data_IF_845412278222
#
_entry.id   IF_845412278222
#
_cell.length_a   1.000
_cell.length_b   1.000
_cell.length_c   1.000
_cell.angle_alpha   90.00
_cell.angle_beta   90.00
_cell.angle_gamma   90.00
#
_symmetry.space_group_name_H-M   'P 1'
#
loop_
_entity.id
_entity.type
_entity.pdbx_description
1 polymer ?
#
# COMPACT_ATOMS: atom_id res chain seq x y z
N UNK A 1 10.65 -50.61 34.17
CA UNK A 1 11.29 -50.04 33.18
C UNK A 1 10.97 -48.69 32.58
N UNK A 2 12.22 -47.42 32.36
CA UNK A 2 11.96 -46.30 32.07
C UNK A 2 11.73 -46.13 30.46
N UNK A 3 10.71 -45.30 30.28
CA UNK A 3 10.67 -45.08 28.66
C UNK A 3 9.91 -43.57 28.79
N UNK A 4 10.84 -42.53 29.00
CA UNK A 4 11.03 -41.73 27.92
C UNK A 4 10.33 -40.62 27.34
N UNK A 5 10.29 -39.35 27.74
CA UNK A 5 9.33 -38.49 26.88
C UNK A 5 9.74 -38.27 25.30
N UNK A 6 8.98 -37.88 24.81
CA UNK A 6 9.05 -37.25 23.23
C UNK A 6 7.66 -35.96 23.53
N UNK A 7 8.61 -34.84 24.10
CA UNK A 7 8.03 -33.66 23.45
C UNK A 7 8.41 -33.04 22.41
N UNK A 8 7.40 -33.20 21.48
CA UNK A 8 7.04 -32.57 19.86
C UNK A 8 7.46 -31.03 20.47
N UNK A 9 8.18 -30.06 20.57
CA UNK A 9 8.15 -28.85 20.34
C UNK A 9 8.49 -28.39 19.14
N UNK A 10 7.77 -28.66 18.28
CA UNK A 10 7.98 -27.85 17.06
C UNK A 10 7.46 -26.42 16.75
N UNK A 11 9.09 -25.54 17.20
CA UNK A 11 8.79 -24.13 16.75
C UNK A 11 9.18 -24.48 15.32
N UNK A 12 8.62 -24.27 14.48
CA UNK A 12 8.35 -23.84 13.02
C UNK A 12 8.41 -21.87 13.67
N UNK A 13 9.05 -21.41 13.44
CA UNK A 13 10.09 -20.12 13.21
C UNK A 13 9.70 -19.65 11.55
N UNK A 14 8.77 -19.98 10.93
CA UNK A 14 8.24 -18.86 10.04
C UNK A 14 7.76 -18.20 10.51
N UNK A 15 8.68 -16.80 10.35
CA UNK A 15 8.22 -15.68 10.58
C UNK A 15 6.91 -15.27 9.67
N UNK A 16 5.80 -15.28 10.03
CA UNK A 16 4.69 -14.83 9.04
C UNK A 16 5.08 -13.83 8.41
N UNK A 17 5.19 -13.72 7.14
CA UNK A 17 5.15 -12.88 6.20
C UNK A 17 3.97 -11.81 6.23
N UNK A 18 2.56 -11.97 6.87
CA UNK A 18 1.65 -11.49 7.19
C UNK A 18 1.31 -10.98 8.56
N UNK A 19 2.34 -10.04 8.94
CA UNK A 19 1.61 -9.30 10.24
C UNK A 19 0.28 -9.09 10.40
N UNK A 20 -0.35 -8.90 11.14
CA UNK A 20 -1.80 -8.61 11.56
C UNK A 20 -1.53 -7.28 10.53
N UNK A 21 -2.62 -6.56 9.57
CA UNK A 21 -2.74 -5.32 8.81
C UNK A 21 -2.92 -4.30 9.84
N UNK A 22 -1.90 -3.03 10.63
CA UNK A 22 -2.30 -2.19 10.72
C UNK A 22 -3.61 -1.25 10.36
N UNK A 23 -3.84 -0.04 10.97
CA UNK A 23 -5.26 0.29 10.90
C UNK A 23 -5.20 1.21 9.92
N UNK A 24 -4.98 1.70 8.42
CA UNK A 24 -4.77 2.17 7.85
C UNK A 24 -4.85 3.95 7.97
N UNK A 25 -6.52 4.23 8.46
CA UNK A 25 -7.13 5.29 9.14
C UNK A 25 -6.24 6.30 9.85
N UNK A 26 -5.76 5.28 10.97
CA UNK A 26 -4.93 6.00 11.96
C UNK A 26 -3.65 6.42 11.67
N UNK A 27 -2.72 5.47 10.29
CA UNK A 27 -1.52 5.97 9.90
C UNK A 27 -1.89 7.31 8.72
N UNK A 28 -2.58 7.20 8.15
CA UNK A 28 -3.13 8.32 7.02
C UNK A 28 -3.89 10.10 7.86
N UNK A 29 -4.34 9.42 9.42
CA UNK A 29 -4.61 10.91 9.98
C UNK A 29 -3.94 11.54 10.43
N UNK A 30 -2.48 10.52 10.60
CA UNK A 30 -1.17 11.29 10.78
C UNK A 30 -0.62 12.71 10.06
N UNK A 31 -1.34 12.89 8.73
CA UNK A 31 -1.23 13.69 7.55
C UNK A 31 -1.97 15.04 7.85
N UNK A 32 -3.34 14.56 8.71
CA UNK A 32 -3.80 15.58 9.06
C UNK A 32 -3.77 17.07 10.00
N UNK A 33 -2.84 16.10 10.66
CA UNK A 33 -1.93 16.72 11.97
C UNK A 33 -1.55 18.30 11.91
N UNK A 34 -2.12 19.79 12.69
CA UNK A 34 -1.75 20.78 12.44
C UNK A 34 0.18 20.77 12.58
N UNK A 35 0.76 20.90 11.58
CA UNK A 35 2.40 21.23 11.37
C UNK A 35 3.13 19.56 11.52
N UNK A 36 2.24 18.69 10.93
CA UNK A 36 2.44 17.24 10.13
C UNK A 36 4.11 17.24 9.43
N UNK A 37 5.23 16.59 9.56
CA UNK A 37 6.02 16.83 8.53
C UNK A 37 5.95 15.84 7.64
N UNK A 38 5.20 16.50 6.17
CA UNK A 38 4.44 15.87 5.19
C UNK A 38 5.46 15.11 4.42
N UNK A 39 6.79 15.72 4.43
CA UNK A 39 8.55 15.01 3.82
C UNK A 39 8.45 13.66 4.36
N UNK A 40 8.83 13.72 5.62
CA UNK A 40 8.85 12.89 6.39
C UNK A 40 7.74 11.57 6.61
N UNK A 41 6.82 11.57 6.75
CA UNK A 41 5.60 10.52 6.22
C UNK A 41 5.34 10.60 4.96
N UNK A 42 5.57 10.86 4.04
CA UNK A 42 6.04 10.72 2.71
C UNK A 42 7.03 9.53 2.38
N UNK A 43 8.21 10.03 3.02
CA UNK A 43 9.22 8.72 2.77
C UNK A 43 9.26 7.62 3.35
N UNK A 44 8.28 7.82 4.92
CA UNK A 44 8.11 6.59 5.12
C UNK A 44 7.48 5.26 4.79
N UNK A 45 6.89 5.97 3.79
CA UNK A 45 5.94 5.29 2.72
C UNK A 45 6.65 4.74 1.42
N UNK A 46 7.74 4.86 1.15
CA UNK A 46 8.79 4.53 0.18
C UNK A 46 8.91 2.85 0.01
N UNK A 47 8.58 2.21 -0.95
CA UNK A 47 8.71 0.81 -1.25
C UNK A 47 10.19 0.87 -1.03
N UNK A 48 10.50 -0.60 -0.22
CA UNK A 48 12.48 -0.93 -0.61
C UNK A 48 12.22 -2.15 -2.07
N UNK A 49 13.29 -2.62 -2.39
CA UNK A 49 13.16 -3.47 -3.73
C UNK A 49 12.19 -4.84 -3.14
N UNK A 50 12.26 -5.33 -2.68
CA UNK A 50 11.52 -6.26 -2.16
C UNK A 50 10.15 -6.24 -2.09
N UNK A 51 9.62 -4.66 -1.84
CA UNK A 51 8.36 -4.33 -1.84
C UNK A 51 7.93 -4.53 -3.15
N UNK A 52 9.06 -4.19 -4.18
CA UNK A 52 8.31 -3.87 -5.16
C UNK A 52 8.18 -5.85 -6.24
N UNK A 53 9.02 -6.46 -5.85
CA UNK A 53 8.42 -7.90 -5.49
C UNK A 53 7.47 -8.12 -5.37
N UNK A 54 7.17 -8.34 -4.25
CA UNK A 54 5.89 -8.59 -3.62
C UNK A 54 4.74 -7.57 -4.42
N UNK A 55 5.03 -6.62 -4.43
CA UNK A 55 3.39 -5.93 -5.39
C UNK A 55 3.70 -6.28 -6.85
N UNK A 56 4.36 -6.41 -7.09
CA UNK A 56 4.56 -6.71 -9.05
C UNK A 56 5.06 -7.76 -9.39
N UNK A 57 5.33 -8.65 -8.31
CA UNK A 57 6.12 -9.91 -8.51
C UNK A 57 7.48 -9.58 -9.68
N UNK A 58 8.21 -9.98 -9.39
CA UNK A 58 9.54 -10.61 -9.98
C UNK A 58 10.39 -9.94 -11.04
N UNK A 59 8.95 -10.50 -12.21
CA UNK A 59 9.52 -9.81 -13.61
C UNK A 59 9.37 -8.73 -13.76
N UNK A 60 8.61 -7.74 -13.32
CA UNK A 60 7.98 -6.27 -13.25
C UNK A 60 8.49 -5.63 -12.33
N UNK A 61 8.86 -5.93 -11.05
CA UNK A 61 9.45 -4.66 -10.25
C UNK A 61 10.86 -4.12 -10.50
N UNK A 62 11.90 -4.78 -11.54
CA UNK A 62 12.85 -3.63 -11.78
C UNK A 62 12.20 -2.41 -12.28
N UNK A 63 11.22 -2.88 -13.66
CA UNK A 63 10.66 -1.86 -14.18
C UNK A 63 10.07 -0.90 -13.50
N UNK A 64 9.08 -1.42 -12.59
CA UNK A 64 8.45 -0.58 -11.59
C UNK A 64 9.27 0.61 -10.47
N UNK A 65 10.43 -0.30 -10.64
CA UNK A 65 10.98 0.85 -9.43
C UNK A 65 12.10 1.79 -10.01
N UNK A 66 12.54 1.50 -10.92
CA UNK A 66 13.12 2.79 -12.06
C UNK A 66 12.29 3.35 -12.62
N UNK A 67 10.88 3.24 -13.13
CA UNK A 67 9.93 3.86 -13.16
C UNK A 67 9.23 5.08 -12.03
N UNK A 68 9.78 4.72 -10.81
CA UNK A 68 9.36 5.33 -9.39
C UNK A 68 10.52 6.00 -9.54
N UNK A 69 11.90 5.67 -9.40
CA UNK A 69 12.93 6.33 -9.13
C UNK A 69 12.92 8.39 -8.81
N UNK A 70 12.60 8.82 -9.86
CA UNK A 70 12.24 10.14 -10.05
C UNK A 70 11.80 10.77 -8.99
N UNK A 71 10.49 9.65 -8.91
CA UNK A 71 9.46 10.71 -7.53
C UNK A 71 9.89 10.44 -6.54
N UNK A 72 11.01 9.07 -5.89
CA UNK A 72 11.37 8.81 -4.39
C UNK A 72 12.56 9.89 -4.46
N UNK A 73 13.16 10.36 -5.43
CA UNK A 73 14.54 10.91 -5.22
C UNK A 73 14.16 12.97 -5.38
N UNK A 74 12.81 12.67 -5.71
CA UNK A 74 12.21 14.20 -5.29
C UNK A 74 12.00 14.90 -4.03
N UNK A 75 11.26 16.00 -4.11
CA UNK A 75 11.17 16.89 -2.77
C UNK A 75 9.17 17.08 -2.56
N UNK A 76 9.07 15.59 -3.46
CA UNK A 76 7.17 15.52 -3.85
C UNK A 76 6.60 15.39 -2.23
N UNK A 77 5.98 15.41 -2.08
CA UNK A 77 5.31 15.39 -0.61
C UNK A 77 3.69 15.02 -0.95
N UNK A 78 3.14 14.13 -0.57
CA UNK A 78 1.75 13.82 0.11
C UNK A 78 1.08 14.55 0.93
N UNK A 79 -0.46 14.78 0.52
CA UNK A 79 -0.92 15.50 1.97
C UNK A 79 -2.25 16.14 1.52
N UNK A 80 -3.35 16.87 2.71
CA UNK A 80 -4.13 17.47 2.24
C UNK A 80 -3.43 19.24 1.87
N UNK A 81 -4.65 19.45 0.90
CA UNK A 81 -4.12 20.63 0.35
C UNK A 81 -5.31 21.65 2.03
N UNK A 82 -5.29 23.21 1.22
CA UNK A 82 -5.79 23.74 2.78
C UNK A 82 -7.16 23.52 2.91
N UNK A 83 -8.15 23.12 4.04
CA UNK A 83 -9.61 23.26 3.63
C UNK A 83 -9.65 21.25 3.96
N UNK A 84 -8.68 20.50 3.73
CA UNK A 84 -9.03 19.50 3.29
C UNK A 84 -8.70 18.73 5.00
N UNK A 85 -9.59 18.40 6.10
CA UNK A 85 -9.18 17.92 7.26
C UNK A 85 -9.88 16.50 7.27
N UNK A 86 -10.37 15.97 6.29
CA UNK A 86 -11.22 14.89 6.42
C UNK A 86 -10.44 13.57 5.45
N UNK A 87 -10.63 12.15 5.74
CA UNK A 87 -9.79 11.26 4.99
C UNK A 87 -11.35 10.38 4.40
N UNK A 88 -11.30 10.11 2.86
CA UNK A 88 -12.00 8.88 2.36
C UNK A 88 -11.14 7.99 2.10
N UNK A 89 -11.77 6.59 2.27
CA UNK A 89 -10.85 5.52 2.77
C UNK A 89 -11.55 4.55 1.39
N UNK A 90 -10.77 3.99 0.61
CA UNK A 90 -11.56 2.69 0.03
C UNK A 90 -10.82 1.55 0.08
N UNK A 91 -11.32 0.57 -0.71
CA UNK A 91 -10.34 -0.90 -0.68
C UNK A 91 -10.88 -1.68 -1.40
N UNK A 92 -9.92 -2.63 -2.03
CA UNK A 92 -10.27 -3.92 -2.57
C UNK A 92 -9.30 -4.99 -2.35
N UNK A 93 -9.82 -5.98 -2.31
CA UNK A 93 -8.45 -7.43 -2.54
C UNK A 93 -8.41 -7.44 -3.87
N UNK A 94 -7.02 -7.49 -4.41
CA UNK A 94 -6.34 -7.64 -5.82
C UNK A 94 -7.63 -8.58 -6.63
N UNK A 95 -7.53 -9.75 -5.89
CA UNK A 95 -8.32 -10.88 -6.71
C UNK A 95 -9.46 -10.36 -6.76
N UNK A 96 -10.15 -9.43 -6.55
CA UNK A 96 -11.43 -8.93 -6.68
C UNK A 96 -11.21 -8.13 -7.86
N UNK A 97 -10.23 -7.35 -7.86
CA UNK A 97 -10.22 -6.31 -8.89
C UNK A 97 -9.78 -7.29 -10.72
N UNK A 98 -9.00 -8.18 -10.17
CA UNK A 98 -8.69 -9.13 -11.33
C UNK A 98 -9.87 -10.05 -12.08
N UNK A 99 -11.21 -9.96 -11.20
CA UNK A 99 -12.47 -10.88 -11.63
C UNK A 99 -12.91 -9.17 -12.39
N UNK A 100 -12.76 -8.25 -12.01
CA UNK A 100 -13.44 -7.54 -12.26
C UNK A 100 -14.50 -6.47 -11.55
N UNK A 101 -14.31 -7.24 -10.20
CA UNK A 101 -15.12 -6.54 -9.26
C UNK A 101 -14.52 -5.48 -8.37
N UNK A 102 -15.70 -4.16 -7.55
CA UNK A 102 -14.63 -3.10 -7.37
C UNK A 102 -14.14 -1.88 -8.22
N UNK A 103 -13.71 -2.43 -9.26
CA UNK A 103 -13.12 -1.66 -10.52
C UNK A 103 -13.66 -0.26 -10.40
N UNK A 104 -14.75 0.36 -10.53
CA UNK A 104 -15.76 1.42 -10.47
C UNK A 104 -15.10 2.27 -9.23
N UNK A 105 -14.38 1.57 -8.03
CA UNK A 105 -14.47 2.52 -7.14
C UNK A 105 -13.06 2.57 -7.64
N UNK A 106 -12.38 2.34 -8.21
CA UNK A 106 -10.51 2.45 -8.61
C UNK A 106 -10.68 3.41 -9.18
N UNK A 107 -9.06 4.13 -9.40
CA UNK A 107 -8.91 4.79 -11.12
C UNK A 107 -9.20 3.58 -11.88
N UNK A 108 -9.46 4.20 -13.26
CA UNK A 108 -9.66 3.48 -14.61
C UNK A 108 -8.18 2.49 -14.73
N UNK A 109 -7.16 3.21 -14.74
CA UNK A 109 -5.54 2.74 -14.82
C UNK A 109 -5.62 1.32 -14.47
N UNK A 110 -6.23 1.00 -12.86
CA UNK A 110 -5.60 -0.61 -12.85
C UNK A 110 -6.32 -1.47 -13.38
N UNK A 111 -7.48 -1.42 -14.36
CA UNK A 111 -7.51 -2.32 -15.84
C UNK A 111 -6.36 -2.67 -16.05
N UNK A 112 -5.62 -1.70 -16.65
CA UNK A 112 -4.49 -1.91 -17.78
C UNK A 112 -3.17 -3.13 -16.76
N UNK A 113 -3.31 -3.05 -15.20
CA UNK A 113 -2.30 -3.82 -13.94
C UNK A 113 -2.29 -4.58 -13.60
N UNK A 114 -3.59 -4.79 -13.39
CA UNK A 114 -4.35 -5.47 -12.36
C UNK A 114 -3.39 -7.20 -12.08
N UNK A 115 -3.40 -7.42 -13.77
CA UNK A 115 -2.93 -8.87 -13.75
C UNK A 115 -1.54 -8.93 -13.14
N UNK A 116 -0.78 -8.09 -13.40
CA UNK A 116 0.58 -7.58 -12.70
C UNK A 116 0.49 -7.67 -11.35
N UNK A 117 -0.47 -7.46 -10.18
CA UNK A 117 -0.85 -7.26 -9.19
C UNK A 117 -0.47 -8.91 -8.10
N UNK A 118 -0.04 -8.76 -7.23
CA UNK A 118 0.07 -10.04 -6.59
C UNK A 118 -1.32 -10.18 -5.75
N UNK A 119 -2.01 -11.26 -6.31
CA UNK A 119 -3.58 -11.16 -5.94
C UNK A 119 -4.00 -11.56 -4.44
N UNK A 120 -2.81 -11.75 -3.33
CA UNK A 120 -3.08 -12.01 -2.10
C UNK A 120 -2.89 -10.77 -1.19
N UNK A 121 -2.87 -9.40 -2.23
CA UNK A 121 -2.73 -8.17 -1.37
C UNK A 121 -4.14 -7.41 -1.15
N UNK A 122 -4.07 -6.81 -0.34
CA UNK A 122 -5.13 -5.58 -0.68
C UNK A 122 -4.76 -4.35 -0.44
N UNK A 123 -5.64 -3.49 -1.67
CA UNK A 123 -4.97 -2.21 -2.35
C UNK A 123 -5.85 -1.49 -1.59
N UNK A 124 -5.27 -0.24 -0.95
CA UNK A 124 -6.53 1.06 -0.76
C UNK A 124 -5.87 2.20 -1.40
N UNK A 125 -6.56 2.88 -2.04
CA UNK A 125 -7.05 4.34 -2.54
C UNK A 125 -7.27 5.19 -1.33
N UNK A 126 -7.12 6.62 -1.47
CA UNK A 126 -7.80 7.55 -0.13
C UNK A 126 -7.72 8.70 -0.97
N UNK A 127 -8.30 9.94 -0.20
CA UNK A 127 -8.06 10.89 -0.54
C UNK A 127 -7.93 11.89 1.11
N UNK A 128 -7.62 13.01 0.78
CA UNK A 128 -8.19 13.73 2.01
C UNK A 128 -8.63 14.72 1.53
N UNK A 129 -10.22 14.88 2.48
CA UNK A 129 -11.31 15.87 1.70
C UNK A 129 -11.41 16.89 2.73
N UNK A 130 -12.42 17.99 2.12
CA UNK A 130 -12.99 18.68 3.03
C UNK A 130 -13.78 17.57 3.75
N UNK A 131 -14.67 18.39 4.89
CA UNK A 131 -15.75 17.09 6.13
C UNK A 131 -16.82 16.76 4.76
N UNK A 132 -17.67 16.42 4.82
CA UNK A 132 -18.11 15.83 4.39
C UNK A 132 -18.40 14.98 2.93
N UNK A 133 -17.32 15.61 2.19
CA UNK A 133 -17.06 15.50 0.55
C UNK A 133 -16.34 14.05 0.40
N UNK A 134 -16.68 13.37 -0.68
CA UNK A 134 -15.93 12.46 -1.00
C UNK A 134 -14.65 12.43 -2.39
N UNK A 135 -14.59 14.06 -2.69
CA UNK A 135 -13.87 14.10 -3.63
C UNK A 135 -12.79 15.17 -2.72
N UNK A 136 -11.23 15.44 -3.55
CA UNK A 136 -10.05 15.84 -2.79
C UNK A 136 -9.14 15.45 -3.85
N UNK A 137 -8.09 15.55 -2.66
CA UNK A 137 -7.09 15.22 -3.41
C UNK A 137 -6.66 13.80 -3.27
N UNK A 138 -6.53 12.98 -3.95
CA UNK A 138 -6.45 11.24 -4.14
C UNK A 138 -5.05 11.27 -4.22
N UNK A 139 -4.51 9.90 -4.13
CA UNK A 139 -3.69 8.65 -3.77
C UNK A 139 -4.38 7.69 -3.89
N UNK A 140 -3.65 6.53 -4.47
CA UNK A 140 -3.60 5.18 -4.60
C UNK A 140 -2.66 4.00 -4.32
N UNK A 141 -2.57 3.02 -4.26
CA UNK A 141 -1.46 1.86 -4.23
C UNK A 141 -1.25 2.19 -2.89
N UNK A 142 -1.86 2.36 -1.80
CA UNK A 142 -0.89 2.08 0.02
C UNK A 142 -1.48 0.63 -0.02
N UNK A 143 -0.71 0.05 0.04
CA UNK A 143 -0.32 -1.60 1.00
C UNK A 143 0.25 -1.70 2.07
N UNK A 144 -0.18 -2.38 2.53
CA UNK A 144 0.24 -2.94 3.94
C UNK A 144 1.65 -4.33 3.94
N UNK A 145 2.52 -4.21 3.52
CA UNK A 145 4.03 -4.95 3.38
C UNK A 145 4.91 -5.46 4.85
N UNK A 146 4.93 -6.38 5.35
CA UNK A 146 6.35 -6.90 5.73
C UNK A 146 5.99 -5.83 7.21
N UNK A 147 5.15 -5.71 8.07
CA UNK A 147 4.82 -4.92 9.08
C UNK A 147 4.26 -3.25 8.95
N UNK A 148 4.71 -2.76 7.47
CA UNK A 148 4.99 -1.73 7.42
C UNK A 148 3.95 -0.56 6.22
N UNK A 149 3.25 0.05 5.97
CA UNK A 149 2.30 0.82 5.47
C UNK A 149 3.87 1.02 3.92
N UNK A 150 2.95 0.68 2.08
CA UNK A 150 3.79 1.25 1.18
C UNK A 150 3.30 1.84 0.42
N UNK A 151 3.53 2.93 -0.49
CA UNK A 151 2.90 3.46 -1.60
C UNK A 151 3.61 3.24 -2.85
N UNK A 152 2.88 2.79 -3.81
CA UNK A 152 2.74 3.12 -4.88
C UNK A 152 1.84 3.65 -5.89
N UNK A 153 2.07 5.14 -6.20
CA UNK A 153 1.44 5.98 -6.62
C UNK A 153 1.11 5.72 -7.88
N UNK A 154 -0.54 5.56 -8.54
CA UNK A 154 -0.76 5.26 -9.94
C UNK A 154 -0.01 4.42 -10.67
N UNK A 155 -0.01 3.11 -9.86
CA UNK A 155 1.31 1.72 -10.44
C UNK A 155 1.07 1.75 -12.09
N UNK A 156 -0.15 2.17 -12.65
CA UNK A 156 -0.56 1.66 -14.00
C UNK A 156 0.61 2.96 -14.46
N UNK A 157 1.08 3.82 -14.31
CA UNK A 157 2.30 5.22 -15.51
C UNK A 157 3.59 4.31 -15.16
N UNK A 158 3.81 3.40 -14.40
CA UNK A 158 5.23 3.34 -14.55
C UNK A 158 5.55 1.74 -15.50
N UNK A 159 4.15 1.56 -16.29
CA UNK A 159 4.04 0.38 -17.27
C UNK A 159 3.19 0.77 -18.22
N UNK A 160 3.64 2.49 -18.65
CA UNK A 160 3.31 2.96 -19.95
C UNK A 160 4.33 2.92 -20.78
#
# INVERSE_FOLDING_TARGET
MKRIQFLFMFVLLTGSIFSEEANPESMLRKFLEPGADLRLLTQALQPTEEDYILYFGKENSKKAQNGYSGLWNSKTEIGPRPGQTDLFLYSARVSDLQKGDSLGEFPGGYRKIVSLLNPELRIYGFKFVKPGQRSGMAYDGLVFLRGRWVLFPKPWRVFR
#
